data_IF_460219606480
#
_entry.id   IF_460219606480
#
_cell.length_a   1.000
_cell.length_b   1.000
_cell.length_c   1.000
_cell.angle_alpha   90.00
_cell.angle_beta   90.00
_cell.angle_gamma   90.00
#
_symmetry.space_group_name_H-M   'P 1'
#
loop_
_entity.id
_entity.type
_entity.pdbx_description
1 polymer ?
#
# COMPACT_ATOMS: atom_id res chain seq x y z
N UNK A 1 15.13 -10.23 -2.26
CA UNK A 1 14.40 -9.25 -1.62
C UNK A 1 15.82 -8.85 -0.22
N UNK A 2 15.71 -7.42 -0.34
CA UNK A 2 16.81 -7.03 0.73
C UNK A 2 16.38 -6.92 2.56
N UNK A 3 17.26 -7.54 3.49
CA UNK A 3 16.67 -8.35 4.88
C UNK A 3 16.42 -7.26 5.51
N UNK A 4 17.38 -6.06 5.52
CA UNK A 4 16.77 -5.01 6.58
C UNK A 4 15.79 -3.73 6.21
N UNK A 5 14.63 -4.53 5.88
CA UNK A 5 13.32 -3.56 5.74
C UNK A 5 12.45 -3.66 7.29
N UNK A 6 12.02 -2.58 7.37
CA UNK A 6 11.28 -2.82 8.78
C UNK A 6 10.00 -3.42 9.25
N UNK A 7 9.24 -2.84 7.80
CA UNK A 7 7.54 -3.87 6.93
C UNK A 7 7.73 -4.52 7.11
N UNK A 8 6.54 -5.17 7.04
CA UNK A 8 6.02 -6.27 6.76
C UNK A 8 6.16 -7.09 5.52
N UNK A 9 6.27 -7.67 5.11
CA UNK A 9 6.28 -7.99 3.19
C UNK A 9 5.27 -9.24 3.13
N UNK A 10 4.62 -8.75 1.59
CA UNK A 10 3.71 -9.58 1.39
C UNK A 10 4.01 -9.49 -0.10
N UNK A 11 4.55 -10.86 -1.01
CA UNK A 11 4.61 -10.72 -2.30
C UNK A 11 3.82 -12.19 -2.56
N UNK A 12 3.45 -12.23 -4.09
CA UNK A 12 2.49 -12.48 -4.97
C UNK A 12 2.79 -12.54 -6.42
N UNK A 13 3.61 -13.59 -7.37
CA UNK A 13 4.48 -13.22 -8.30
C UNK A 13 5.16 -11.56 -8.71
N UNK A 14 4.35 -11.01 -9.71
CA UNK A 14 5.38 -9.66 -9.44
C UNK A 14 4.86 -8.52 -8.66
N UNK A 15 3.63 -8.93 -8.01
CA UNK A 15 2.60 -7.45 -6.53
C UNK A 15 3.63 -8.12 -5.45
N UNK A 16 3.92 -6.47 -4.68
CA UNK A 16 4.85 -6.55 -3.46
C UNK A 16 4.13 -5.38 -3.17
N UNK A 17 3.64 -6.05 -1.96
CA UNK A 17 2.98 -4.65 -0.68
C UNK A 17 4.11 -5.01 0.84
N UNK A 18 4.24 -4.06 1.33
CA UNK A 18 4.53 -3.55 2.07
C UNK A 18 3.65 -2.89 3.53
N UNK A 19 3.98 -3.62 4.65
CA UNK A 19 3.28 -2.92 6.00
C UNK A 19 3.64 -2.20 6.74
N UNK A 20 3.09 -1.49 7.57
CA UNK A 20 3.79 -1.02 8.95
C UNK A 20 2.38 -0.53 9.66
N UNK A 21 3.00 -0.99 11.15
CA UNK A 21 1.80 -0.47 12.08
C UNK A 21 2.76 -0.14 13.12
N UNK A 22 2.24 1.08 13.79
CA UNK A 22 1.83 2.25 14.31
C UNK A 22 0.62 2.53 15.02
N UNK A 23 0.97 3.73 16.09
CA UNK A 23 -0.28 4.46 16.47
C UNK A 23 0.23 5.77 16.22
N UNK A 24 1.09 6.09 15.93
CA UNK A 24 1.54 7.44 14.70
C UNK A 24 1.82 7.00 13.38
N UNK A 25 0.84 7.66 12.63
CA UNK A 25 1.10 7.95 11.51
C UNK A 25 2.33 8.59 10.44
N UNK A 26 3.05 9.72 11.38
CA UNK A 26 4.04 10.13 11.08
C UNK A 26 5.14 9.17 10.92
N UNK A 27 5.27 8.26 11.64
CA UNK A 27 6.08 6.98 12.38
C UNK A 27 6.05 5.67 11.11
N UNK A 28 4.75 5.72 10.78
CA UNK A 28 4.06 4.90 9.61
C UNK A 28 4.92 5.24 7.77
N UNK A 29 4.74 6.63 7.99
CA UNK A 29 5.20 7.37 6.45
C UNK A 29 6.51 6.98 6.65
N UNK A 30 7.27 7.67 7.38
CA UNK A 30 9.05 7.99 7.78
C UNK A 30 9.26 6.10 7.36
N UNK A 31 8.58 5.26 8.16
CA UNK A 31 9.24 3.93 8.02
C UNK A 31 9.45 3.13 6.17
N UNK A 32 7.54 3.52 6.32
CA UNK A 32 7.36 3.28 4.43
C UNK A 32 8.69 3.82 3.68
N UNK A 33 9.23 5.68 4.12
CA UNK A 33 9.30 5.65 2.79
C UNK A 33 11.19 5.33 2.82
N UNK A 34 11.49 5.21 3.96
CA UNK A 34 12.83 4.57 4.14
C UNK A 34 13.20 3.07 3.51
N UNK A 35 12.15 2.41 4.10
CA UNK A 35 11.85 1.06 2.92
C UNK A 35 11.59 0.95 1.90
N UNK A 36 11.30 2.15 1.13
CA UNK A 36 10.95 2.10 -0.49
C UNK A 36 12.33 2.68 -0.96
N UNK A 37 13.20 3.56 -0.35
CA UNK A 37 14.19 3.57 -0.95
C UNK A 37 15.51 2.63 -0.63
N UNK A 38 15.25 1.68 0.00
CA UNK A 38 16.07 0.52 0.17
C UNK A 38 15.63 -0.70 -0.94
N UNK A 39 14.27 -0.65 -1.30
CA UNK A 39 13.57 -1.55 -1.90
C UNK A 39 14.60 -0.88 -3.60
N UNK A 40 14.10 0.61 -3.70
CA UNK A 40 14.72 1.32 -4.30
C UNK A 40 16.27 0.87 -5.35
N UNK A 41 17.00 0.78 -4.32
CA UNK A 41 18.33 0.53 -4.60
C UNK A 41 18.58 -0.82 -4.97
N UNK A 42 17.79 -1.61 -4.35
CA UNK A 42 17.74 -3.27 -4.49
C UNK A 42 17.15 -3.27 -6.17
N UNK A 43 16.26 -3.12 -6.42
CA UNK A 43 15.28 -3.23 -7.98
C UNK A 43 16.62 -2.69 -8.77
N UNK A 44 17.32 -1.31 -8.49
CA UNK A 44 18.13 -0.90 -9.70
C UNK A 44 18.88 -2.01 -9.91
N UNK A 45 19.70 -2.45 -8.25
CA UNK A 45 21.00 -3.55 -8.63
C UNK A 45 20.77 -4.76 -9.45
N UNK A 46 19.36 -4.80 -9.22
CA UNK A 46 19.05 -6.35 -9.43
C UNK A 46 18.12 -6.47 -11.25
N UNK A 47 18.63 -4.43 -11.95
CA UNK A 47 17.68 -4.64 -13.08
C UNK A 47 16.38 -4.80 -13.22
N UNK A 48 15.79 -4.62 -12.27
CA UNK A 48 14.45 -5.13 -11.93
C UNK A 48 13.64 -3.10 -11.80
N UNK A 49 12.29 -3.17 -12.66
CA UNK A 49 11.67 -1.66 -13.27
C UNK A 49 10.99 -1.47 -12.25
N UNK A 50 10.79 -0.68 -11.10
CA UNK A 50 9.57 -0.86 -10.83
C UNK A 50 8.58 0.11 -10.97
N UNK A 51 7.30 0.24 -10.64
CA UNK A 51 6.10 0.48 -11.57
C UNK A 51 5.59 1.53 -10.35
N UNK A 52 6.39 3.16 -10.40
CA UNK A 52 5.88 3.70 -9.44
C UNK A 52 4.15 4.50 -9.59
N UNK A 53 4.50 4.55 -10.54
CA UNK A 53 2.95 5.24 -10.72
C UNK A 53 1.97 4.15 -11.32
N UNK A 54 1.76 3.10 -10.75
CA UNK A 54 0.85 1.98 -10.55
C UNK A 54 1.14 1.71 -8.56
N UNK A 55 1.78 2.19 -7.93
CA UNK A 55 2.12 2.28 -6.57
C UNK A 55 1.09 2.96 -6.10
N UNK A 56 0.30 1.73 -5.02
CA UNK A 56 -0.69 2.82 -4.53
C UNK A 56 -0.45 2.67 -3.09
N UNK A 57 -0.99 3.53 -1.99
CA UNK A 57 -0.78 3.48 -0.61
C UNK A 57 -2.53 3.75 -0.16
N UNK A 58 -2.53 3.08 1.11
CA UNK A 58 -3.69 3.34 1.91
C UNK A 58 -3.57 2.57 2.88
N UNK A 59 -4.04 3.42 3.91
CA UNK A 59 -4.49 3.30 5.29
C UNK A 59 -5.46 2.41 6.28
N UNK A 60 -4.91 1.58 6.96
CA UNK A 60 -6.63 1.50 8.05
C UNK A 60 -6.29 1.76 9.56
N UNK A 61 -7.49 2.25 9.78
CA UNK A 61 -8.00 2.46 11.07
C UNK A 61 -9.46 2.89 11.38
N UNK A 62 -9.59 2.56 12.44
CA UNK A 62 -11.75 2.80 13.01
C UNK A 62 -11.07 4.54 13.95
N UNK A 63 -10.48 5.21 13.22
CA UNK A 63 -10.21 6.64 13.73
C UNK A 63 -11.37 7.21 12.48
N UNK A 64 -12.40 7.45 12.58
CA UNK A 64 -13.16 8.53 11.78
C UNK A 64 -12.81 9.66 11.40
N UNK A 65 -12.29 10.28 12.69
CA UNK A 65 -11.73 12.00 12.73
C UNK A 65 -10.88 11.91 11.42
N UNK A 66 -10.05 11.31 11.32
CA UNK A 66 -9.06 11.15 10.68
C UNK A 66 -8.64 10.48 8.86
N UNK A 67 -9.98 10.07 8.82
CA UNK A 67 -10.86 9.53 7.64
C UNK A 67 -9.94 10.00 5.99
N UNK A 68 -9.83 11.21 6.17
CA UNK A 68 -9.49 11.79 5.13
C UNK A 68 -7.54 12.01 5.37
N UNK A 69 -6.90 11.12 6.04
CA UNK A 69 -6.16 11.57 6.70
C UNK A 69 -4.74 10.74 5.43
N UNK A 70 -4.20 11.17 4.34
CA UNK A 70 -2.89 11.13 3.72
C UNK A 70 -1.68 10.32 4.02
N UNK A 71 -0.84 9.46 3.89
CA UNK A 71 0.58 9.48 3.69
C UNK A 71 1.28 9.98 2.67
N UNK A 72 1.89 10.76 3.35
CA UNK A 72 3.17 11.57 2.54
C UNK A 72 3.93 10.70 1.60
N UNK A 73 4.08 9.75 0.70
CA UNK A 73 4.73 9.02 0.88
C UNK A 73 5.33 8.65 -0.72
N UNK A 74 6.60 8.85 -1.24
CA UNK A 74 7.39 8.48 -2.62
C UNK A 74 8.35 7.53 -2.71
N UNK A 75 7.97 6.85 -3.83
CA UNK A 75 8.77 5.76 -4.90
C UNK A 75 9.37 6.53 -6.06
N UNK A 76 10.54 6.36 -6.59
CA UNK A 76 11.67 6.83 -7.18
C UNK A 76 11.18 8.35 -7.73
N UNK A 77 11.00 9.27 -6.52
CA UNK A 77 10.61 10.45 -7.20
C UNK A 77 9.13 10.77 -7.08
N UNK A 78 8.15 9.96 -7.45
CA UNK A 78 6.84 10.11 -7.85
C UNK A 78 6.05 9.82 -6.60
N UNK A 79 5.02 10.94 -6.15
CA UNK A 79 4.22 10.66 -5.28
C UNK A 79 3.24 9.69 -5.50
N UNK A 80 3.48 8.54 -4.15
CA UNK A 80 2.56 7.47 -4.33
C UNK A 80 0.87 7.85 -3.73
N UNK A 81 0.43 7.25 -5.03
CA UNK A 81 -1.52 8.02 -4.72
C UNK A 81 -1.87 6.82 -3.48
N UNK A 82 -2.54 7.95 -2.80
CA UNK A 82 -3.28 7.70 -1.73
C UNK A 82 -4.75 7.21 -1.92
N UNK A 83 -5.30 5.62 -2.21
CA UNK A 83 -6.21 4.87 -2.28
C UNK A 83 -7.32 4.76 -1.30
N UNK A 84 -8.32 4.83 -1.32
CA UNK A 84 -9.16 4.75 -0.24
C UNK A 84 -9.35 3.44 0.48
N UNK A 85 -9.65 2.72 -1.06
CA UNK A 85 -10.09 1.14 -1.14
C UNK A 85 -9.34 0.44 -2.53
N UNK A 86 -8.01 0.45 -2.18
CA UNK A 86 -7.30 -0.11 -3.02
C UNK A 86 -7.69 -1.70 -3.18
N UNK A 87 -7.55 -2.28 -4.50
CA UNK A 87 -7.64 -3.48 -5.09
C UNK A 87 -6.14 -4.10 -4.92
N UNK A 88 -6.16 -5.15 -3.97
CA UNK A 88 -4.97 -6.00 -3.74
C UNK A 88 -5.44 -7.59 -4.09
N UNK A 89 -4.50 -8.02 -4.78
CA UNK A 89 -4.98 -9.59 -4.88
C UNK A 89 -6.35 -10.05 -5.36
N UNK A 90 -6.98 -8.96 -6.31
CA UNK A 90 -8.45 -9.46 -6.53
C UNK A 90 -9.88 -9.07 -5.75
N UNK A 91 -8.72 -8.40 -4.29
CA UNK A 91 -10.38 -7.97 -2.72
C UNK A 91 -10.16 -6.40 -2.82
N UNK A 92 -11.02 -5.88 -2.53
CA UNK A 92 -11.01 -4.46 -2.09
C UNK A 92 -10.73 -4.32 -0.76
N UNK A 93 -10.02 -3.61 -0.61
CA UNK A 93 -9.43 -3.30 1.06
C UNK A 93 -10.28 -1.79 1.28
N UNK A 94 -11.41 -1.42 2.16
CA UNK A 94 -11.60 -0.15 2.53
C UNK A 94 -11.06 -0.15 3.88
N UNK A 95 -10.79 1.27 4.65
CA UNK A 95 -10.10 1.69 5.39
C UNK A 95 -10.42 0.78 6.98
N UNK A 96 -11.73 0.36 6.76
CA UNK A 96 -12.09 -0.13 8.09
C UNK A 96 -11.94 -1.88 8.15
N UNK A 97 -11.84 -1.87 6.78
CA UNK A 97 -11.24 -3.41 6.42
C UNK A 97 -13.03 -4.39 6.95
N UNK A 98 -13.80 -3.41 6.41
CA UNK A 98 -15.32 -4.30 6.53
C UNK A 98 -15.51 -5.02 5.43
N UNK A 99 -14.64 -5.09 4.28
CA UNK A 99 -15.03 -5.49 2.95
C UNK A 99 -16.03 -5.02 2.04
N UNK A 100 -17.46 -3.96 2.57
CA UNK A 100 -18.44 -3.52 1.63
C UNK A 100 -18.23 -3.63 0.42
N UNK A 101 -17.28 -2.40 0.08
CA UNK A 101 -17.07 -2.13 -1.31
C UNK A 101 -16.90 -3.27 -1.91
N UNK A 102 -15.97 -4.35 -1.60
CA UNK A 102 -15.69 -5.70 -2.25
C UNK A 102 -16.91 -6.74 -2.75
N UNK A 103 -18.14 -6.76 -1.55
CA UNK A 103 -19.03 -7.68 -1.24
C UNK A 103 -20.32 -6.64 -2.57
N UNK A 104 -20.44 -5.48 -2.21
CA UNK A 104 -21.09 -4.57 -3.52
C UNK A 104 -20.63 -4.96 -4.93
N UNK A 105 -19.75 -4.82 -5.07
CA UNK A 105 -18.67 -5.41 -6.52
C UNK A 105 -19.04 -6.40 -6.93
N UNK A 106 -19.02 -7.25 -5.78
CA UNK A 106 -19.18 -8.78 -6.39
C UNK A 106 -21.08 -9.00 -6.55
N UNK A 107 -21.85 -8.20 -5.73
CA UNK A 107 -23.19 -8.46 -6.02
C UNK A 107 -23.74 -7.83 -7.35
N UNK A 108 -23.60 -6.76 -7.86
CA UNK A 108 -23.71 -6.17 -8.83
C UNK A 108 -23.25 -7.28 -10.20
N UNK A 109 -21.80 -8.07 -10.00
CA UNK A 109 -21.25 -8.77 -11.18
C UNK A 109 -22.28 -10.04 -11.16
N UNK A 110 -22.96 -10.73 -10.07
CA UNK A 110 -23.60 -11.86 -10.21
C UNK A 110 -25.03 -11.10 -10.64
N UNK A 111 -25.62 -10.08 -10.60
CA UNK A 111 -26.92 -9.47 -10.81
C UNK A 111 -26.89 -9.10 -12.74
N UNK A 112 -25.72 -9.35 -13.33
CA UNK A 112 -25.65 -9.23 -15.02
C UNK A 112 -25.59 -10.80 -15.34
#
# INVERSE_FOLDING_TARGET
>A
MPENLTSRRFQYADDTALAVQSFDFKLCEDKLNEDLEILLKYYKMWKLKPNPSKTESTMFHLNNRLANQKLNISFDGIQVQHNKAPKYLGINLDRSLTYRIHLERIAQKLST
#
